data_IF_684965801016
#
_entry.id   IF_684965801016
#
_cell.length_a   1.000
_cell.length_b   1.000
_cell.length_c   1.000
_cell.angle_alpha   90.00
_cell.angle_beta   90.00
_cell.angle_gamma   90.00
#
_symmetry.space_group_name_H-M   'P 1'
#
loop_
_entity.id
_entity.type
_entity.pdbx_description
1 polymer ?
#
# COMPACT_ATOMS: atom_id res chain seq x y z
N UNK A 1 -20.38 -5.03 -24.88
CA UNK A 1 -19.47 -5.94 -25.00
C UNK A 1 -18.09 -5.14 -24.18
N UNK A 2 -18.08 -5.84 -22.76
CA UNK A 2 -16.64 -5.05 -21.93
C UNK A 2 -15.48 -5.53 -22.80
N UNK A 3 -14.58 -4.68 -22.96
CA UNK A 3 -13.20 -4.91 -23.21
C UNK A 3 -12.79 -5.11 -22.37
N UNK A 4 -12.03 -6.08 -22.05
CA UNK A 4 -11.38 -6.71 -21.33
C UNK A 4 -9.65 -6.37 -21.29
N UNK A 5 -9.80 -5.28 -20.22
CA UNK A 5 -7.98 -4.40 -20.01
C UNK A 5 -7.81 -5.81 -18.96
N UNK A 6 -7.03 -6.59 -20.09
CA UNK A 6 -5.78 -7.56 -18.99
C UNK A 6 -5.17 -6.61 -18.31
N UNK A 7 -4.82 -6.50 -17.16
CA UNK A 7 -3.67 -6.22 -16.17
C UNK A 7 -2.67 -7.16 -16.09
N UNK A 8 -1.64 -6.49 -16.74
CA UNK A 8 -0.02 -7.36 -16.46
C UNK A 8 0.85 -6.53 -15.80
N UNK A 9 0.56 -5.16 -15.14
CA UNK A 9 1.68 -4.13 -15.17
C UNK A 9 1.38 -3.60 -13.76
N UNK A 10 2.18 -3.88 -12.81
CA UNK A 10 2.44 -2.59 -11.91
C UNK A 10 3.33 -1.45 -12.22
N UNK A 11 3.18 -0.43 -11.79
CA UNK A 11 3.82 0.89 -12.15
C UNK A 11 5.09 1.68 -11.74
N UNK A 12 5.81 1.91 -12.07
CA UNK A 12 6.87 2.50 -11.19
C UNK A 12 7.37 3.88 -12.02
N UNK A 13 6.94 5.11 -10.98
CA UNK A 13 7.21 6.36 -11.58
C UNK A 13 8.39 6.43 -11.07
N UNK A 14 9.11 7.26 -12.11
CA UNK A 14 10.44 7.84 -12.17
C UNK A 14 10.28 9.82 -12.28
N UNK A 15 11.15 10.08 -10.98
CA UNK A 15 10.96 11.29 -10.41
C UNK A 15 10.73 12.48 -11.47
N UNK A 16 11.29 12.02 -12.81
CA UNK A 16 11.76 13.49 -13.27
C UNK A 16 10.97 12.99 -14.45
N UNK A 17 10.51 14.19 -14.85
CA UNK A 17 9.26 14.88 -16.24
C UNK A 17 8.67 14.31 -17.27
N UNK A 18 7.50 14.04 -17.71
CA UNK A 18 7.73 13.38 -19.29
C UNK A 18 7.38 12.22 -19.55
N UNK A 19 6.74 11.51 -19.46
CA UNK A 19 6.32 10.03 -20.46
C UNK A 19 7.29 9.02 -20.08
N UNK A 20 7.66 8.21 -19.51
CA UNK A 20 8.37 6.77 -19.80
C UNK A 20 7.18 5.89 -19.31
N UNK A 21 6.37 5.08 -20.23
CA UNK A 21 5.49 4.30 -19.93
C UNK A 21 6.47 3.09 -20.76
N UNK A 22 7.95 2.46 -19.49
CA UNK A 22 8.60 1.35 -19.71
C UNK A 22 7.63 0.32 -18.74
N UNK A 23 6.84 -0.41 -18.56
CA UNK A 23 5.78 -1.44 -18.10
C UNK A 23 7.12 -2.38 -17.37
N UNK A 24 7.22 -2.56 -16.15
CA UNK A 24 8.49 -3.51 -15.76
C UNK A 24 6.70 -4.99 -15.91
N UNK A 25 6.92 -5.57 -16.42
CA UNK A 25 6.20 -7.14 -16.06
C UNK A 25 5.91 -7.13 -14.84
N UNK A 26 4.96 -7.86 -13.73
CA UNK A 26 4.38 -8.33 -12.73
C UNK A 26 5.68 -9.42 -12.20
N UNK A 27 5.79 -10.36 -13.41
CA UNK A 27 7.23 -11.12 -13.45
C UNK A 27 8.37 -10.60 -13.01
N UNK A 28 8.87 -9.59 -13.66
CA UNK A 28 10.19 -9.06 -13.79
C UNK A 28 10.23 -8.29 -12.36
N UNK A 29 9.08 -7.43 -11.71
CA UNK A 29 9.09 -7.02 -10.52
C UNK A 29 9.71 -8.27 -9.25
N UNK A 30 8.75 -9.06 -9.30
CA UNK A 30 8.87 -10.36 -8.24
C UNK A 30 10.13 -10.93 -8.33
N UNK A 31 10.76 -11.32 -10.00
CA UNK A 31 12.02 -11.85 -9.81
C UNK A 31 13.17 -10.51 -9.36
N UNK A 32 13.25 -9.38 -9.66
CA UNK A 32 14.19 -8.21 -8.96
C UNK A 32 13.70 -8.25 -7.66
N UNK A 33 12.61 -8.66 -6.96
CA UNK A 33 12.84 -8.07 -4.98
C UNK A 33 13.15 -9.46 -4.93
N UNK A 34 12.38 -10.61 -5.51
CA UNK A 34 13.12 -12.18 -5.20
C UNK A 34 14.67 -12.22 -5.38
N UNK A 35 15.17 -11.64 -5.99
CA UNK A 35 16.91 -11.58 -6.45
C UNK A 35 17.47 -10.82 -5.05
N UNK A 36 16.83 -9.56 -5.29
CA UNK A 36 17.00 -8.69 -4.16
C UNK A 36 17.12 -9.35 -2.47
N UNK A 37 16.25 -9.88 -2.18
CA UNK A 37 15.72 -10.33 -0.96
C UNK A 37 16.71 -11.64 -0.65
N UNK A 38 16.79 -12.47 -1.88
CA UNK A 38 17.98 -13.39 -1.79
C UNK A 38 19.32 -12.80 -1.72
N UNK A 39 20.06 -11.79 -2.27
CA UNK A 39 21.37 -11.44 -2.65
C UNK A 39 21.68 -10.70 -0.82
N UNK A 40 21.14 -10.52 0.28
CA UNK A 40 21.47 -10.36 1.36
C UNK A 40 21.57 -12.06 2.35
N UNK A 41 22.05 -12.78 1.71
CA UNK A 41 22.37 -14.05 2.79
C UNK A 41 21.32 -14.64 3.20
N UNK A 42 20.70 -14.99 2.77
CA UNK A 42 20.00 -16.35 2.99
C UNK A 42 20.82 -17.97 3.40
N UNK A 43 22.22 -17.73 3.25
CA UNK A 43 23.13 -18.58 3.75
C UNK A 43 23.57 -18.99 5.42
N UNK A 44 23.59 -20.00 5.55
CA UNK A 44 23.99 -20.31 6.73
C UNK A 44 25.82 -19.52 6.97
N UNK A 45 25.90 -18.35 7.68
CA UNK A 45 26.92 -17.67 7.29
C UNK A 45 27.03 -16.60 8.84
N UNK A 46 28.14 -16.41 9.57
CA UNK A 46 28.36 -15.59 10.85
C UNK A 46 27.97 -14.04 10.19
N UNK A 47 26.64 -13.80 11.45
CA UNK A 47 26.04 -12.31 11.59
C UNK A 47 27.42 -11.36 10.88
N UNK A 48 26.95 -10.64 10.10
CA UNK A 48 27.42 -9.00 10.35
C UNK A 48 26.39 -8.27 8.93
N UNK A 49 25.70 -8.86 8.08
CA UNK A 49 25.00 -7.96 7.06
C UNK A 49 23.32 -8.39 7.23
N UNK A 50 23.14 -8.28 8.32
CA UNK A 50 21.28 -8.00 7.77
C UNK A 50 20.57 -7.12 7.25
N UNK A 51 19.54 -7.11 6.31
CA UNK A 51 18.73 -5.73 5.69
C UNK A 51 18.61 -4.98 6.87
N UNK A 52 19.23 -3.52 6.38
CA UNK A 52 19.07 -2.31 7.58
C UNK A 52 18.47 -1.12 6.55
N UNK A 53 16.97 -0.66 7.67
CA UNK A 53 16.80 0.80 6.99
C UNK A 53 17.45 2.24 7.28
N UNK A 54 17.53 2.80 6.09
CA UNK A 54 18.28 4.15 6.18
C UNK A 54 17.45 5.08 7.79
N UNK A 55 15.84 4.68 7.51
CA UNK A 55 15.00 5.48 8.74
C UNK A 55 15.01 3.97 9.21
N UNK A 56 14.60 4.28 10.64
CA UNK A 56 14.12 3.01 11.87
C UNK A 56 12.86 3.33 11.73
N UNK A 57 11.78 2.01 11.31
CA UNK A 57 10.83 1.82 11.31
C UNK A 57 10.12 1.76 12.80
N UNK A 58 10.83 1.39 13.39
CA UNK A 58 10.74 1.87 14.99
C UNK A 58 10.49 3.16 15.79
N UNK A 59 11.10 3.74 14.93
CA UNK A 59 10.97 5.85 15.14
C UNK A 59 9.89 6.01 15.23
N UNK A 60 8.99 5.63 14.25
CA UNK A 60 7.62 6.14 13.70
C UNK A 60 6.49 4.75 14.77
N UNK A 61 5.68 5.57 15.58
CA UNK A 61 4.97 5.58 16.38
C UNK A 61 3.39 4.55 15.70
N UNK A 62 3.53 4.78 14.88
CA UNK A 62 1.82 4.04 13.51
C UNK A 62 3.10 3.04 13.58
N UNK A 63 4.16 2.81 13.08
CA UNK A 63 4.82 1.33 12.64
C UNK A 63 4.81 0.76 13.79
N UNK A 64 5.64 1.34 14.95
CA UNK A 64 5.94 0.51 16.18
C UNK A 64 4.59 0.14 16.68
N UNK A 65 3.76 0.34 16.60
CA UNK A 65 2.49 -0.30 16.76
C UNK A 65 1.89 -1.69 16.05
N UNK A 66 2.20 -1.61 14.77
CA UNK A 66 1.81 -2.52 13.71
C UNK A 66 2.89 -4.02 13.83
N UNK A 67 3.92 -3.45 13.84
CA UNK A 67 5.21 -4.58 13.41
C UNK A 67 5.54 -4.68 14.66
N UNK A 68 6.36 -6.02 14.78
CA UNK A 68 7.78 -6.04 15.52
C UNK A 68 8.91 -6.47 15.04
N UNK A 69 10.50 -6.53 15.54
CA UNK A 69 11.62 -6.68 15.01
C UNK A 69 11.41 -8.35 15.03
N UNK A 70 12.21 -8.41 13.73
CA UNK A 70 11.98 -9.72 13.98
C UNK A 70 13.31 -10.53 12.41
N UNK A 71 14.52 -10.77 13.31
CA UNK A 71 15.99 -10.71 12.74
C UNK A 71 16.16 -11.81 11.62
N UNK A 72 14.54 -12.55 11.68
CA UNK A 72 14.76 -13.96 10.67
C UNK A 72 13.93 -13.58 9.21
N UNK A 73 12.99 -11.92 10.02
CA UNK A 73 12.21 -11.70 8.55
C UNK A 73 13.11 -11.07 7.48
N UNK A 74 12.72 -11.06 6.10
CA UNK A 74 13.64 -10.65 4.84
C UNK A 74 14.13 -9.26 4.90
N UNK A 75 13.24 -8.47 5.56
CA UNK A 75 13.81 -7.06 5.94
C UNK A 75 13.35 -6.33 7.25
N UNK A 76 14.11 -7.68 8.19
CA UNK A 76 13.88 -7.38 10.06
C UNK A 76 13.13 -7.08 10.66
N UNK A 77 11.55 -7.00 9.48
CA UNK A 77 10.55 -6.88 10.93
C UNK A 77 9.74 -7.75 9.99
N UNK A 78 8.43 -8.39 11.36
CA UNK A 78 7.35 -9.30 11.04
C UNK A 78 5.92 -8.06 11.24
N UNK A 79 4.78 -8.02 11.12
CA UNK A 79 3.39 -7.74 11.52
C UNK A 79 3.13 -8.25 12.31
N UNK A 80 2.62 -7.67 13.24
CA UNK A 80 2.50 -7.71 15.47
C UNK A 80 1.11 -8.57 14.73
N UNK A 81 1.05 -9.41 15.08
CA UNK A 81 -0.24 -10.45 15.58
C UNK A 81 -1.36 -9.64 15.91
N UNK A 82 -1.37 -9.03 16.89
CA UNK A 82 -1.88 -8.10 17.65
C UNK A 82 -2.65 -6.92 17.16
N UNK A 83 -1.82 -6.19 15.91
CA UNK A 83 -2.03 -5.16 15.16
C UNK A 83 -3.51 -5.04 14.92
N UNK A 84 -4.72 -4.30 14.95
CA UNK A 84 -5.67 -4.32 14.56
C UNK A 84 -5.89 -3.71 12.93
N UNK A 85 -4.88 -3.57 12.54
CA UNK A 85 -4.46 -3.33 10.68
C UNK A 85 -3.70 -3.86 9.74
N UNK A 86 -3.09 -4.78 10.45
CA UNK A 86 -2.05 -5.89 9.78
C UNK A 86 -1.96 -7.19 10.35
N UNK A 87 -2.44 -7.55 11.52
CA UNK A 87 -2.21 -8.59 12.67
C UNK A 87 -2.45 -9.90 11.91
N UNK A 88 -3.69 -9.49 10.58
CA UNK A 88 -4.21 -10.65 10.02
C UNK A 88 -3.29 -11.00 8.72
N UNK A 89 -1.86 -10.50 8.77
CA UNK A 89 -0.95 -10.84 7.76
C UNK A 89 0.33 -11.40 8.26
N UNK A 90 0.57 -11.48 9.94
CA UNK A 90 1.49 -11.88 10.90
C UNK A 90 1.34 -13.72 10.16
N UNK A 91 0.47 -13.79 10.44
CA UNK A 91 0.55 -15.90 9.74
C UNK A 91 0.14 -16.22 8.29
N UNK A 92 -0.23 -14.93 7.55
CA UNK A 92 -0.64 -15.37 6.33
C UNK A 92 0.10 -15.70 5.37
N UNK A 93 1.66 -15.43 5.89
CA UNK A 93 2.54 -15.53 4.76
C UNK A 93 4.02 -15.76 5.67
N UNK A 94 4.94 -16.57 5.11
CA UNK A 94 6.35 -16.39 6.07
C UNK A 94 7.10 -15.23 5.75
N UNK A 95 7.35 -14.70 6.27
CA UNK A 95 7.57 -13.54 6.49
C UNK A 95 9.59 -13.63 6.33
N UNK A 96 9.63 -14.95 6.89
CA UNK A 96 11.42 -15.15 6.49
C UNK A 96 11.76 -15.86 4.70
N UNK A 97 10.66 -16.41 4.35
CA UNK A 97 10.62 -16.72 2.88
C UNK A 97 10.49 -15.70 1.71
N UNK A 98 11.92 -15.45 1.21
CA UNK A 98 12.10 -14.16 0.24
C UNK A 98 11.34 -14.18 -0.59
N UNK A 99 10.54 -15.85 -1.60
CA UNK A 99 9.87 -15.52 -2.67
C UNK A 99 7.87 -14.90 -1.83
N UNK A 100 7.83 -15.83 -0.62
CA UNK A 100 6.43 -15.15 -0.24
C UNK A 100 6.61 -13.46 0.16
N UNK A 101 7.95 -12.98 0.31
CA UNK A 101 7.58 -11.97 0.64
C UNK A 101 8.31 -10.72 -0.92
N UNK A 102 9.02 -11.48 -1.38
CA UNK A 102 9.34 -10.71 -2.56
C UNK A 102 7.33 -10.37 -3.69
N UNK A 103 6.64 -11.53 -3.41
CA UNK A 103 4.97 -11.28 -4.03
C UNK A 103 4.57 -10.30 -3.25
N UNK A 104 4.51 -10.10 -1.82
CA UNK A 104 4.04 -9.47 -1.32
C UNK A 104 4.38 -7.93 -1.19
N UNK A 105 6.05 -7.85 -1.46
CA UNK A 105 6.46 -6.57 -1.83
C UNK A 105 5.98 -5.79 -3.32
N UNK A 106 5.75 -6.68 -4.31
CA UNK A 106 5.13 -6.48 -5.35
C UNK A 106 3.42 -5.95 -5.39
N UNK A 107 2.79 -6.41 -4.29
CA UNK A 107 1.89 -6.19 -4.24
C UNK A 107 1.21 -4.40 -3.85
N UNK A 108 2.15 -4.71 -2.49
CA UNK A 108 2.44 -3.28 -1.63
C UNK A 108 3.19 -2.49 -2.85
N UNK A 109 4.09 -2.62 -3.38
CA UNK A 109 4.15 -1.46 -4.88
C UNK A 109 2.83 -1.32 -5.05
N UNK A 110 2.26 -2.22 -5.70
CA UNK A 110 0.56 -1.67 -6.49
C UNK A 110 0.30 -0.75 -5.87
N UNK A 111 -0.20 -1.30 -4.72
CA UNK A 111 -0.95 -0.50 -3.43
C UNK A 111 -0.46 1.07 -3.83
N UNK A 112 0.87 1.58 -3.31
CA UNK A 112 1.48 2.67 -3.64
C UNK A 112 1.06 3.55 -4.93
N UNK A 113 0.82 2.61 -6.20
CA UNK A 113 0.81 3.07 -7.65
C UNK A 113 -0.51 3.80 -7.74
N UNK A 114 -1.37 2.97 -6.88
CA UNK A 114 -2.75 3.27 -7.41
C UNK A 114 -2.99 4.88 -6.03
N UNK A 115 -2.25 4.70 -5.24
CA UNK A 115 -2.59 5.93 -4.49
C UNK A 115 -1.81 6.96 -5.20
N UNK A 116 -0.44 7.22 -5.93
CA UNK A 116 -0.37 7.94 -6.85
C UNK A 116 -1.23 8.95 -8.34
N UNK A 117 -2.01 7.59 -8.42
CA UNK A 117 -2.96 8.29 -9.17
C UNK A 117 -3.89 9.03 -8.84
N UNK A 118 -4.62 8.88 -6.87
CA UNK A 118 -5.62 9.70 -6.27
C UNK A 118 -4.95 10.79 -5.95
N UNK A 119 -3.33 11.50 -6.04
CA UNK A 119 -2.55 12.69 -6.10
C UNK A 119 -2.71 13.51 -6.87
N UNK A 120 -2.61 12.38 -8.04
CA UNK A 120 -2.79 13.47 -9.44
C UNK A 120 -4.16 13.69 -9.88
N UNK A 121 -5.08 12.96 -9.50
CA UNK A 121 -6.16 13.57 -9.06
C UNK A 121 -6.74 14.66 -8.58
N UNK A 122 -6.12 14.26 -7.21
CA UNK A 122 -6.19 15.91 -6.03
C UNK A 122 -5.76 16.97 -7.10
N UNK A 123 -4.32 17.13 -7.49
CA UNK A 123 -3.60 18.00 -8.06
C UNK A 123 -4.42 18.34 -9.82
N UNK A 124 -5.03 17.87 -10.31
CA UNK A 124 -5.64 18.20 -11.77
C UNK A 124 -7.38 18.85 -11.09
N UNK A 125 -7.61 18.60 -9.74
CA UNK A 125 -8.81 18.89 -9.52
C UNK A 125 -8.73 20.32 -8.63
N UNK A 126 -7.67 21.06 -8.37
CA UNK A 126 -6.82 21.78 -7.68
C UNK A 126 -7.28 22.66 -9.09
N UNK A 127 -6.19 22.53 -10.53
CA UNK A 127 -6.03 23.58 -11.01
C UNK A 127 -7.16 23.53 -11.73
N UNK A 128 -7.95 22.65 -11.57
CA UNK A 128 -9.75 23.32 -12.35
C UNK A 128 -10.22 24.03 -11.27
N UNK A 129 -9.90 24.08 -9.76
CA UNK A 129 -10.74 25.31 -9.09
C UNK A 129 -11.53 24.70 -8.38
N UNK A 130 -11.64 23.22 -8.47
CA UNK A 130 -12.53 22.67 -7.59
C UNK A 130 -12.59 22.82 -5.94
N UNK A 131 -13.53 22.84 -5.45
CA UNK A 131 -13.82 22.79 -3.60
C UNK A 131 -12.91 22.06 -2.86
N UNK A 132 -12.41 21.86 -1.71
CA UNK A 132 -12.23 21.16 -1.02
C UNK A 132 -12.88 19.54 -0.70
N UNK A 133 -13.98 19.77 -0.47
CA UNK A 133 -15.46 18.50 -0.66
C UNK A 133 -15.24 18.46 -1.99
N UNK A 134 -15.44 18.70 -2.86
CA UNK A 134 -15.75 17.98 -4.30
C UNK A 134 -14.22 17.00 -4.52
N UNK A 135 -13.11 17.49 -4.22
CA UNK A 135 -11.53 17.06 -3.98
C UNK A 135 -12.34 15.57 -3.03
N UNK A 136 -12.73 15.96 -2.00
CA UNK A 136 -12.63 14.72 -0.80
C UNK A 136 -13.67 13.76 -1.05
N UNK A 137 -14.42 14.08 -1.83
CA UNK A 137 -15.48 13.12 -2.77
C UNK A 137 -15.17 12.60 -3.81
N UNK A 138 -14.39 12.96 -4.51
CA UNK A 138 -13.86 12.65 -5.79
C UNK A 138 -12.50 11.59 -5.22
N UNK A 139 -11.82 11.26 -4.49
CA UNK A 139 -10.83 10.73 -4.37
C UNK A 139 -11.09 9.65 -2.89
N UNK A 140 -12.04 9.80 -2.43
CA UNK A 140 -13.04 8.70 -1.60
C UNK A 140 -13.29 7.61 -2.61
N UNK A 141 -13.97 8.30 -3.77
CA UNK A 141 -14.95 7.37 -4.28
C UNK A 141 -13.44 6.67 -5.10
N UNK A 142 -12.39 7.33 -5.97
CA UNK A 142 -11.37 6.67 -6.57
C UNK A 142 -10.52 5.65 -5.74
N UNK A 143 -10.34 5.86 -4.19
CA UNK A 143 -9.86 4.77 -3.44
C UNK A 143 -10.73 3.55 -3.30
N UNK A 144 -11.97 3.56 -3.08
CA UNK A 144 -12.95 2.76 -3.39
C UNK A 144 -12.98 1.93 -4.69
N UNK A 145 -13.52 2.26 -5.39
CA UNK A 145 -12.89 1.61 -6.78
C UNK A 145 -11.91 1.36 -6.82
N UNK A 146 -10.37 1.88 -6.84
CA UNK A 146 -9.16 0.78 -6.72
C UNK A 146 -9.51 -0.53 -5.63
N UNK A 147 -9.92 -0.37 -4.86
CA UNK A 147 -9.82 -1.48 -3.58
C UNK A 147 -11.17 -2.09 -3.95
N UNK A 148 -12.16 -2.32 -4.79
CA UNK A 148 -12.92 -3.01 -5.94
C UNK A 148 -12.32 -4.07 -6.89
N UNK A 149 -11.88 -2.89 -7.69
CA UNK A 149 -10.95 -3.29 -9.18
C UNK A 149 -10.16 -4.49 -8.65
N UNK A 150 -9.55 -4.64 -7.13
CA UNK A 150 -8.51 -5.63 -7.09
C UNK A 150 -8.44 -6.89 -6.90
N UNK A 151 -10.21 -7.27 -7.16
CA UNK A 151 -10.90 -8.67 -7.56
C UNK A 151 -11.62 -8.58 -8.55
N UNK A 152 -11.49 -7.77 -9.70
CA UNK A 152 -11.92 -7.93 -10.58
C UNK A 152 -11.59 -9.10 -11.67
N UNK A 153 -10.95 -10.11 -11.51
CA UNK A 153 -10.41 -11.10 -11.33
C UNK A 153 -10.90 -12.42 -10.15
N UNK A 154 -11.40 -12.24 -9.60
CA UNK A 154 -12.19 -12.60 -8.32
C UNK A 154 -13.52 -12.59 -7.95
N UNK A 155 -14.39 -13.11 -8.89
CA UNK A 155 -15.65 -12.90 -8.63
C UNK A 155 -16.33 -13.01 -6.76
N UNK A 156 -15.96 -14.20 -6.58
CA UNK A 156 -16.38 -14.56 -5.20
C UNK A 156 -15.67 -13.94 -4.27
N UNK A 157 -14.68 -13.31 -4.18
CA UNK A 157 -13.80 -12.31 -3.48
C UNK A 157 -14.42 -10.99 -3.44
N UNK A 158 -14.92 -10.60 -4.47
CA UNK A 158 -15.66 -8.94 -4.64
C UNK A 158 -16.73 -9.07 -4.24
N UNK A 159 -17.62 -10.35 -4.07
CA UNK A 159 -19.01 -10.59 -3.47
C UNK A 159 -18.67 -10.70 -1.90
N UNK A 160 -17.68 -11.30 -1.18
CA UNK A 160 -17.19 -10.96 0.03
C UNK A 160 -16.84 -10.00 0.75
N UNK A 161 -16.18 -9.24 -0.11
CA UNK A 161 -16.20 -7.81 -0.09
C UNK A 161 -16.88 -6.72 0.05
N UNK A 162 -17.73 -6.74 -0.99
CA UNK A 162 -19.03 -6.01 -0.92
C UNK A 162 -20.54 -6.35 0.40
N UNK A 163 -20.49 -7.51 0.47
CA UNK A 163 -20.95 -8.01 1.78
C UNK A 163 -20.33 -7.70 2.78
N UNK A 164 -19.36 -7.61 3.29
CA UNK A 164 -18.71 -7.05 4.32
C UNK A 164 -18.87 -5.80 4.44
N UNK A 165 -18.09 -4.89 3.09
CA UNK A 165 -18.64 -3.23 3.28
C UNK A 165 -20.31 -3.08 3.66
N UNK A 166 -21.12 -3.65 2.78
CA UNK A 166 -22.83 -3.68 3.23
C UNK A 166 -22.50 -3.71 5.06
N UNK A 167 -22.29 -4.60 5.64
CA UNK A 167 -22.34 -4.82 6.74
C UNK A 167 -21.75 -3.65 7.58
N UNK A 168 -20.68 -3.25 7.64
CA UNK A 168 -19.95 -2.88 8.04
C UNK A 168 -20.00 -0.58 7.85
N UNK A 169 -20.64 -0.51 6.63
CA UNK A 169 -20.35 0.90 6.22
C UNK A 169 -21.95 1.18 6.10
N UNK A 170 -23.18 0.20 5.36
CA UNK A 170 -23.86 0.49 4.69
C UNK A 170 -24.12 0.58 3.03
N UNK A 171 -22.93 0.15 2.69
CA UNK A 171 -22.66 0.51 1.15
C UNK A 171 -21.81 -0.65 0.62
N UNK A 172 -22.19 -1.24 -0.36
CA UNK A 172 -21.10 -2.37 -0.78
C UNK A 172 -20.34 -1.84 -1.16
N UNK A 173 -20.06 -1.09 -1.98
CA UNK A 173 -18.66 -0.38 -2.85
C UNK A 173 -17.55 0.64 -1.54
N UNK A 174 -18.14 0.18 -0.26
CA UNK A 174 -17.13 1.37 1.04
C UNK A 174 -17.87 2.07 1.30
N UNK A 175 -16.86 3.25 2.88
CA UNK A 175 -17.29 3.86 3.08
C UNK A 175 -17.78 5.28 2.06
N UNK A 176 -18.62 5.80 2.42
CA UNK A 176 -19.24 7.34 1.20
C UNK A 176 -18.19 8.27 2.16
N UNK A 177 -18.40 9.38 1.45
CA UNK A 177 -17.05 10.43 1.67
C UNK A 177 -18.16 11.30 3.00
N UNK A 178 -19.44 10.99 3.22
CA UNK A 178 -20.28 11.54 4.46
C UNK A 178 -19.67 10.59 5.63
N UNK A 179 -20.16 9.40 5.60
CA UNK A 179 -19.25 8.20 6.38
C UNK A 179 -17.94 9.06 7.01
N UNK A 180 -16.95 8.90 5.62
CA UNK A 180 -15.55 9.24 6.04
C UNK A 180 -15.18 10.93 6.47
N UNK A 181 -16.16 11.94 6.38
CA UNK A 181 -16.50 13.14 6.97
C UNK A 181 -16.68 12.84 8.74
N UNK A 182 -17.79 12.04 8.18
CA UNK A 182 -18.37 11.95 10.25
C UNK A 182 -17.61 11.59 11.04
N UNK A 183 -16.69 10.42 10.52
CA UNK A 183 -15.85 10.30 11.10
C UNK A 183 -14.22 10.96 11.60
N UNK A 184 -14.39 11.79 10.45
CA UNK A 184 -12.51 12.72 10.90
C UNK A 184 -12.79 14.02 10.64
N UNK A 185 -14.06 14.30 10.56
CA UNK A 185 -14.27 15.90 11.13
C UNK A 185 -13.64 17.10 9.86
N UNK A 186 -13.16 16.76 9.19
CA UNK A 186 -13.17 17.59 7.43
C UNK A 186 -12.76 16.94 6.69
N UNK A 187 -12.56 17.63 5.65
CA UNK A 187 -12.60 17.39 4.10
C UNK A 187 -10.94 16.89 4.22
N UNK A 188 -10.27 17.92 4.42
CA UNK A 188 -8.76 17.68 4.60
C UNK A 188 -8.33 16.10 4.61
N UNK A 189 -9.30 16.09 5.84
CA UNK A 189 -8.86 14.32 6.60
C UNK A 189 -9.36 13.71 5.91
N UNK A 190 -10.55 13.62 4.93
CA UNK A 190 -10.32 12.62 3.98
C UNK A 190 -9.82 12.30 3.17
N UNK A 191 -9.39 13.69 2.27
CA UNK A 191 -8.23 13.51 1.27
C UNK A 191 -7.20 12.94 2.23
N UNK A 192 -6.35 13.10 3.18
CA UNK A 192 -5.23 12.43 3.66
C UNK A 192 -5.86 11.14 4.36
N UNK A 193 -6.31 10.79 4.84
CA UNK A 193 -6.83 9.39 4.91
C UNK A 193 -6.99 8.45 3.75
N UNK A 194 -7.37 9.17 1.80
CA UNK A 194 -7.74 8.62 1.41
C UNK A 194 -6.49 7.75 0.54
N UNK A 195 -5.42 8.74 0.94
CA UNK A 195 -4.11 8.10 0.72
C UNK A 195 -2.83 7.83 0.96
N UNK A 196 -3.75 7.36 2.82
CA UNK A 196 -2.47 6.86 3.96
C UNK A 196 -2.38 5.77 3.66
N UNK A 197 -1.27 5.18 3.82
CA UNK A 197 -0.17 3.76 3.77
C UNK A 197 0.21 3.46 5.54
N UNK A 198 0.20 2.06 5.29
CA UNK A 198 0.54 1.51 6.71
C UNK A 198 2.58 1.50 6.60
N UNK A 199 2.72 2.14 7.26
CA UNK A 199 4.17 2.30 7.23
C UNK A 199 4.74 1.12 8.15
N UNK A 200 4.24 0.11 9.00
CA UNK A 200 4.74 -1.21 9.45
C UNK A 200 4.62 -1.82 8.21
N UNK A 201 3.44 -2.06 7.10
CA UNK A 201 3.65 -3.19 6.33
C UNK A 201 4.44 -2.39 5.37
N UNK A 202 4.81 -1.04 5.10
CA UNK A 202 5.67 -0.99 3.97
C UNK A 202 7.55 -1.21 4.83
N UNK A 203 6.96 -1.19 5.99
CA UNK A 203 8.92 -2.07 6.59
C UNK A 203 8.77 -3.83 6.31
N UNK A 204 7.72 -4.44 6.25
CA UNK A 204 7.61 -5.90 6.30
C UNK A 204 7.90 -6.11 4.97
N UNK A 205 7.45 -5.16 3.98
CA UNK A 205 7.97 -5.41 2.41
C UNK A 205 9.26 -4.49 1.98
N UNK A 206 10.41 -4.06 2.87
CA UNK A 206 10.88 -3.07 2.07
C UNK A 206 11.19 -2.40 1.98
N UNK A 207 9.94 -1.87 1.92
CA UNK A 207 9.37 -0.64 0.91
C UNK A 207 9.49 0.96 1.75
N UNK A 208 9.68 1.00 3.49
CA UNK A 208 9.67 1.84 4.20
C UNK A 208 10.23 3.13 3.88
N UNK A 209 11.28 2.82 3.29
CA UNK A 209 12.45 4.26 2.77
C UNK A 209 12.20 4.50 1.83
N UNK A 210 11.58 4.33 0.50
CA UNK A 210 10.74 4.34 -0.16
C UNK A 210 10.07 5.66 -0.27
N UNK A 211 8.99 5.26 0.57
CA UNK A 211 8.09 5.84 1.05
C UNK A 211 7.60 6.48 2.28
N UNK A 212 9.08 6.75 3.18
CA UNK A 212 9.23 7.56 4.58
C UNK A 212 9.29 8.85 4.63
N UNK A 213 9.18 9.30 3.15
CA UNK A 213 8.37 10.93 3.11
C UNK A 213 7.42 11.36 3.44
N UNK A 214 5.92 10.22 3.29
CA UNK A 214 4.81 9.69 3.25
C UNK A 214 4.22 10.13 4.74
N UNK A 215 5.42 9.54 5.72
CA UNK A 215 5.05 9.22 6.69
C UNK A 215 6.08 10.24 8.18
N UNK A 216 6.56 11.38 7.20
CA UNK A 216 7.18 12.44 7.87
C UNK A 216 5.72 13.28 9.03
N UNK A 217 6.46 13.19 10.42
CA UNK A 217 5.02 13.80 11.01
C UNK A 217 5.88 15.42 10.87
N UNK A 218 4.82 16.05 10.62
CA UNK A 218 4.93 17.30 10.93
C UNK A 218 5.97 18.01 9.56
N UNK A 219 5.55 17.52 8.21
CA UNK A 219 5.11 18.66 6.98
C UNK A 219 4.03 19.28 7.31
N UNK A 220 4.31 20.81 7.99
CA UNK A 220 3.04 21.69 7.83
C UNK A 220 3.68 22.31 6.55
#
# INVERSE_FOLDING_TARGET
MLQSFKREASYALSSVGGTIVTKIPQGELIEAYYKFAKSKDGGKGTGDTRFAYKNNPMDNPKAAKDIHENPDAVYGFSPNPNSESIGGFADALDWTNPEQVAQATVRRQSYHDKNDNIIELINKMKNEGNSIEEIARAVNNQRNQNRLNDYIDDPKGLERVMARNEVKYGNPHGPTAEFSFNKYGSWEKVIEKSMSANPGMDACCGLYDKYYHLYRIGSK
#
